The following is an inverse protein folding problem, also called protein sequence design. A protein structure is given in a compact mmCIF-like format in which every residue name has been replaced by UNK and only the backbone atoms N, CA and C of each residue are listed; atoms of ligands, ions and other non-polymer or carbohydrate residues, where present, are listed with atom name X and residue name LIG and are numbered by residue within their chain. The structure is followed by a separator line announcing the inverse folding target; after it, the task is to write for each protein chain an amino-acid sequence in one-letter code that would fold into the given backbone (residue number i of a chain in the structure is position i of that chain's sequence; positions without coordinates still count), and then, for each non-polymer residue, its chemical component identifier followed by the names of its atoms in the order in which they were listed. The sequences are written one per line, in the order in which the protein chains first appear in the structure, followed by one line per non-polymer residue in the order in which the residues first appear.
data_IF_096879730743
#
_entry.id   IF_096879730743
#
_cell.length_a   1.000
_cell.length_b   1.000
_cell.length_c   1.000
_cell.angle_alpha   90.00
_cell.angle_beta   90.00
_cell.angle_gamma   90.00
#
_symmetry.space_group_name_H-M   'P 1'
#
loop_
_entity.id
_entity.type
_entity.pdbx_description
1 polymer ?
#
# COMPACT_ATOMS: atom_id res chain seq x y z
N UNK A 1 2.61 13.51 3.89
CA UNK A 1 0.93 13.16 3.57
C UNK A 1 0.65 11.98 3.95
N UNK A 2 -0.30 11.77 4.47
CA UNK A 2 -1.44 10.50 5.13
C UNK A 2 -1.46 9.38 3.86
N UNK A 3 -0.63 8.66 3.72
CA UNK A 3 -1.19 7.29 2.32
C UNK A 3 -2.16 6.70 3.03
N UNK A 4 -3.77 6.70 1.91
CA UNK A 4 -4.75 5.71 2.29
C UNK A 4 -4.82 5.03 0.78
N UNK A 5 -5.79 3.99 0.62
CA UNK A 5 -6.26 3.17 -0.35
C UNK A 5 -6.79 4.37 -1.82
N UNK A 6 -7.03 5.52 -1.34
CA UNK A 6 -7.48 6.15 -2.16
C UNK A 6 -6.86 7.77 -2.78
N UNK A 7 -5.60 7.22 -2.30
CA UNK A 7 -4.61 8.51 -2.99
C UNK A 7 -4.63 8.38 -4.07
N UNK A 8 -4.26 9.20 -4.74
CA UNK A 8 -4.32 9.22 -5.97
C UNK A 8 -2.46 9.68 -7.01
N UNK A 9 -2.41 9.60 -7.46
CA UNK A 9 -1.09 9.38 -8.60
C UNK A 9 -1.18 9.19 -9.85
N UNK A 10 -0.12 9.88 -10.89
CA UNK A 10 -0.26 10.03 -12.27
C UNK A 10 0.68 8.03 -12.46
N UNK A 11 -0.72 7.49 -13.15
CA UNK A 11 -0.32 5.93 -13.64
C UNK A 11 0.02 6.22 -15.25
N UNK A 12 0.58 4.86 -15.65
CA UNK A 12 0.82 4.95 -16.85
C UNK A 12 -0.23 5.38 -18.21
N UNK A 13 -1.60 4.93 -17.90
CA UNK A 13 -2.53 5.45 -18.41
C UNK A 13 -3.06 6.62 -17.81
N UNK A 14 -2.90 7.63 -17.04
CA UNK A 14 -3.37 8.68 -16.20
C UNK A 14 -3.70 8.68 -14.82
N UNK A 15 -4.55 9.68 -14.38
CA UNK A 15 -4.51 9.51 -12.47
C UNK A 15 -5.49 8.34 -12.32
N UNK A 16 -4.66 7.48 -11.11
CA UNK A 16 -4.90 6.34 -10.55
C UNK A 16 -5.15 6.21 -9.46
N UNK A 17 -5.67 5.50 -8.46
CA UNK A 17 -5.93 5.42 -6.99
C UNK A 17 -5.20 4.38 -7.08
N UNK A 18 -4.30 4.49 -5.77
CA UNK A 18 -3.47 3.23 -5.07
C UNK A 18 -3.72 1.57 -5.08
N UNK A 19 -5.25 1.97 -4.98
CA UNK A 19 -5.84 0.55 -4.49
C UNK A 19 -6.21 0.22 -5.96
N UNK A 20 -6.44 0.65 -6.92
CA UNK A 20 -6.52 0.70 -8.52
C UNK A 20 -5.19 0.06 -9.04
N UNK A 21 -4.24 1.07 -8.74
CA UNK A 21 -2.85 0.46 -9.43
C UNK A 21 -2.28 -1.14 -8.49
N UNK A 22 -2.78 -1.68 -7.31
CA UNK A 22 -2.47 -2.42 -6.39
C UNK A 22 -3.20 -3.65 -7.49
N UNK A 23 -4.76 -3.40 -7.77
CA UNK A 23 -5.55 -4.56 -8.33
C UNK A 23 -4.70 -5.01 -9.82
N UNK A 24 -4.31 -3.86 -10.27
CA UNK A 24 -3.82 -4.05 -11.85
C UNK A 24 -2.63 -4.78 -12.07
N UNK A 25 -1.77 -4.33 -10.65
CA UNK A 25 -0.31 -4.85 -10.40
C UNK A 25 -0.59 -6.76 -10.25
N UNK A 26 -1.55 -6.69 -9.21
CA UNK A 26 -2.02 -8.54 -9.16
C UNK A 26 -2.54 -8.85 -10.80
N UNK A 27 -3.32 -8.29 -11.15
CA UNK A 27 -3.93 -8.79 -12.82
C UNK A 27 -2.98 -9.53 -13.48
N UNK A 28 -2.05 -8.94 -13.35
CA UNK A 28 -1.01 -8.65 -14.45
C UNK A 28 0.33 -9.38 -13.58
N UNK A 29 -0.38 -10.21 -12.34
CA UNK A 29 1.31 -10.79 -11.89
C UNK A 29 2.44 -10.12 -11.73
N UNK A 30 1.79 -8.56 -11.33
CA UNK A 30 3.41 -8.09 -11.71
C UNK A 30 3.31 -7.15 -10.31
N UNK A 31 2.76 -7.72 -9.06
CA UNK A 31 2.88 -7.54 -7.89
C UNK A 31 4.11 -7.81 -7.48
N UNK A 32 5.19 -6.96 -6.77
CA UNK A 32 5.90 -7.87 -5.84
C UNK A 32 6.03 -6.93 -4.48
N UNK A 33 6.99 -8.10 -3.28
CA UNK A 33 7.45 -8.48 -2.20
C UNK A 33 8.52 -7.14 -2.18
N UNK A 34 8.50 -6.57 -0.83
CA UNK A 34 9.46 -5.69 -0.60
C UNK A 34 9.77 -5.84 0.48
N UNK A 35 11.39 -5.66 1.02
CA UNK A 35 12.21 -6.43 1.92
C UNK A 35 11.57 -5.68 3.29
N UNK A 36 11.94 -5.74 4.70
CA UNK A 36 10.92 -5.09 5.78
C UNK A 36 12.25 -3.70 5.97
N UNK A 37 13.41 -4.03 5.80
CA UNK A 37 14.17 -2.90 5.84
C UNK A 37 14.22 -1.92 4.75
N UNK A 38 13.98 -1.92 3.92
CA UNK A 38 13.24 -0.86 2.44
C UNK A 38 11.82 0.03 2.85
N UNK A 39 11.31 -0.94 3.53
CA UNK A 39 9.92 -0.50 3.83
C UNK A 39 9.49 0.88 3.62
N UNK A 40 10.00 1.77 4.63
CA UNK A 40 10.01 3.04 5.09
C UNK A 40 10.62 3.81 3.78
N UNK A 41 12.01 3.38 3.11
CA UNK A 41 12.22 3.94 2.17
C UNK A 41 11.73 3.87 0.95
N UNK A 42 10.93 2.98 0.55
CA UNK A 42 9.83 2.82 -0.67
C UNK A 42 8.63 3.66 -0.46
N UNK A 43 8.10 3.70 0.93
CA UNK A 43 7.06 4.84 1.33
C UNK A 43 6.84 6.05 1.02
N UNK A 44 8.36 6.51 1.95
CA UNK A 44 9.09 7.91 1.25
C UNK A 44 9.37 8.36 -0.20
N UNK A 45 9.82 7.09 -0.85
CA UNK A 45 9.95 7.57 -2.42
C UNK A 45 8.89 7.75 -3.18
N UNK A 46 7.94 7.19 -2.50
CA UNK A 46 6.06 7.09 -3.31
C UNK A 46 5.49 8.34 -2.77
N UNK A 47 5.60 8.86 -1.37
CA UNK A 47 4.92 10.38 -1.29
C UNK A 47 5.61 11.27 -2.04
N UNK A 48 7.03 11.10 -2.48
CA UNK A 48 7.89 12.35 -3.53
C UNK A 48 7.69 11.94 -4.25
N UNK A 49 7.29 11.24 -4.93
CA UNK A 49 6.77 11.24 -6.39
C UNK A 49 5.42 11.19 -6.74
N UNK A 50 4.31 11.31 -6.10
CA UNK A 50 2.95 11.41 -5.99
C UNK A 50 3.56 12.84 -5.79
N UNK A 51 4.00 13.57 -4.79
CA UNK A 51 3.93 15.30 -4.40
C UNK A 51 4.33 16.18 -5.78
N UNK A 52 5.25 15.27 -6.55
CA UNK A 52 6.17 15.83 -7.94
C UNK A 52 5.13 15.61 -9.16
N UNK A 53 4.52 15.01 -8.98
CA UNK A 53 3.24 14.18 -9.98
C UNK A 53 4.07 13.18 -10.68
N UNK A 54 5.38 12.21 -10.64
CA UNK A 54 5.85 11.16 -10.91
C UNK A 54 4.97 9.89 -10.95
N UNK A 55 5.13 9.09 -12.17
CA UNK A 55 4.86 7.89 -11.58
C UNK A 55 5.69 6.64 -10.75
N UNK A 56 5.05 6.38 -9.46
CA UNK A 56 5.93 5.38 -8.72
C UNK A 56 6.25 4.17 -9.29
N UNK A 57 7.50 3.33 -8.65
CA UNK A 57 7.75 1.87 -9.33
C UNK A 57 6.85 1.21 -8.47
N UNK A 58 6.87 -0.15 -8.98
CA UNK A 58 5.61 -1.21 -8.66
C UNK A 58 6.28 -1.74 -6.92
N UNK A 59 7.43 -1.72 -6.53
CA UNK A 59 8.02 -1.82 -5.27
C UNK A 59 7.41 -0.65 -4.36
N UNK A 60 7.49 0.49 -4.38
CA UNK A 60 7.14 1.86 -3.37
C UNK A 60 5.27 1.95 -3.78
N UNK A 61 4.33 1.59 -4.83
CA UNK A 61 3.31 1.00 -4.94
C UNK A 61 2.88 -0.20 -4.16
N UNK A 62 3.80 -1.02 -3.67
CA UNK A 62 3.36 -1.99 -2.78
C UNK A 62 3.62 -2.00 -1.51
N UNK A 63 4.66 -1.37 -1.36
CA UNK A 63 4.99 -0.21 0.03
C UNK A 63 3.95 0.64 0.61
N UNK A 64 3.56 1.39 0.01
CA UNK A 64 2.39 1.87 0.07
C UNK A 64 1.23 1.38 0.43
N UNK A 65 0.96 0.29 -0.47
CA UNK A 65 -0.70 -0.38 0.24
C UNK A 65 -0.18 -0.96 1.37
N UNK A 66 1.00 -1.48 1.50
CA UNK A 66 1.19 -1.81 2.84
C UNK A 66 0.49 -1.27 4.15
N UNK A 67 1.42 -0.04 3.68
CA UNK A 67 0.87 1.01 5.28
C UNK A 67 -0.51 1.76 4.83
N UNK A 68 -1.18 1.56 3.92
CA UNK A 68 -2.16 2.16 3.37
C UNK A 68 -3.92 0.95 4.27
N UNK A 69 -3.13 0.05 4.33
CA UNK A 69 -4.41 -1.45 4.48
C UNK A 69 -4.04 -1.39 6.20
N UNK A 70 -2.25 -1.36 6.95
CA UNK A 70 -2.11 -1.27 7.98
C UNK A 70 -2.81 -0.37 8.59
N UNK A 71 -2.66 0.98 8.26
CA UNK A 71 -3.73 1.83 8.95
C UNK A 71 -5.31 2.03 8.72
N UNK A 72 -5.61 1.63 7.63
CA UNK A 72 -7.26 0.90 7.39
C UNK A 72 -7.92 0.24 8.39
N UNK A 73 -6.59 -0.81 8.69
CA UNK A 73 -7.14 -2.20 9.39
C UNK A 73 -7.14 -1.66 10.78
N UNK A 74 -6.00 -1.04 11.60
CA UNK A 74 -5.67 -0.28 12.92
C UNK A 74 -7.32 0.44 13.11
N UNK A 75 -7.59 1.01 11.91
CA UNK A 75 -8.73 2.29 12.18
C UNK A 75 -9.91 1.46 11.97
N UNK A 76 -9.87 0.38 11.65
CA UNK A 76 -11.28 -0.40 11.66
C UNK A 76 -11.64 -1.07 13.01
N UNK A 77 -10.15 -1.64 13.74
CA UNK A 77 -10.03 -1.92 15.00
C UNK A 77 -10.58 -1.26 15.79
N UNK A 78 -10.09 0.43 16.21
CA UNK A 78 -10.23 1.40 16.94
C UNK A 78 -11.30 1.75 16.54
N UNK A 79 -12.43 1.60 15.60
CA UNK A 79 -13.83 2.10 15.34
C UNK A 79 -14.57 0.99 16.06
N UNK A 80 -14.28 -0.27 16.96
CA UNK A 80 -15.01 -1.41 17.06
C UNK A 80 -15.70 -2.55 16.16
N UNK A 81 -15.14 -2.18 14.54
CA UNK A 81 -15.41 -2.75 13.63
C UNK A 81 -14.94 -4.36 13.15
N UNK A 82 -13.70 -4.05 14.02
CA UNK A 82 -12.89 -6.10 13.88
C UNK A 82 -12.46 -6.16 15.35
N UNK A 83 -12.46 -7.61 15.67
CA UNK A 83 -12.10 -8.20 17.18
C UNK A 83 -10.43 -7.76 16.80
N UNK A 84 -9.65 -8.25 17.44
CA UNK A 84 -7.98 -7.99 18.04
C UNK A 84 -7.47 -9.31 17.65
N UNK A 85 -8.11 -10.46 17.20
CA UNK A 85 -7.96 -11.26 16.45
C UNK A 85 -8.00 -11.34 15.12
N UNK A 86 -9.34 -10.87 14.77
CA UNK A 86 -8.77 -10.39 13.09
C UNK A 86 -8.23 -9.50 12.58
N UNK A 87 -7.92 -8.16 13.79
CA UNK A 87 -6.55 -7.82 13.51
C UNK A 87 -5.65 -8.12 13.03
N UNK A 88 -5.13 -8.87 14.05
CA UNK A 88 -4.05 -9.70 13.92
C UNK A 88 -3.39 -10.84 12.74
N UNK A 89 -4.60 -11.59 12.78
CA UNK A 89 -4.70 -12.25 11.13
C UNK A 89 -4.36 -11.24 9.84
N UNK A 90 -5.26 -10.35 9.68
CA UNK A 90 -5.00 -9.48 8.99
C UNK A 90 -3.71 -8.60 8.52
N UNK A 91 -3.08 -8.56 9.84
CA UNK A 91 -1.57 -7.84 9.65
C UNK A 91 -1.02 -8.95 9.15
N UNK A 92 -1.23 -10.16 9.53
CA UNK A 92 0.52 -11.19 9.34
C UNK A 92 0.08 -11.67 7.82
N UNK A 93 -1.23 -11.66 7.51
CA UNK A 93 -1.94 -11.84 5.99
C UNK A 93 -1.01 -10.79 5.27
N UNK A 94 -1.02 -9.83 5.60
CA UNK A 94 -0.83 -8.45 4.91
C UNK A 94 0.65 -8.45 4.63
N UNK A 95 1.35 -8.91 5.68
CA UNK A 95 2.88 -8.90 5.65
C UNK A 95 3.26 -10.10 4.73
N UNK A 96 2.88 -11.43 4.70
CA UNK A 96 2.88 -12.49 4.26
C UNK A 96 2.91 -12.34 2.57
N UNK A 97 2.07 -11.49 2.39
CA UNK A 97 1.53 -10.80 1.11
C UNK A 97 2.75 -10.18 0.52
N UNK A 98 2.87 -8.88 1.40
CA UNK A 98 3.78 -7.80 1.22
C UNK A 98 5.32 -7.83 1.25
N UNK A 99 5.86 -8.45 2.24
CA UNK A 99 7.18 -8.20 2.66
C UNK A 99 7.28 -9.86 2.78
N UNK A 100 9.14 -9.57 2.15
CA UNK A 100 9.50 -11.00 2.46
C UNK A 100 10.74 -10.49 2.16
#
# INVERSE_FOLDING_TARGET
MKITLDTRFNGSLGPITLREAVQQLKAHELACTVAPDHLDEKVTVFSSCVERGFTPLRSEIMAAYYVAELDATTEAFNRGLITEGELNQKRLDLARQVLR
#
